data_IF_011481119159
#
_entry.id   IF_011481119159
#
_cell.length_a   1.000
_cell.length_b   1.000
_cell.length_c   1.000
_cell.angle_alpha   90.00
_cell.angle_beta   90.00
_cell.angle_gamma   90.00
#
_symmetry.space_group_name_H-M   'P 1'
#
loop_
_entity.id
_entity.type
_entity.pdbx_description
1 polymer ?
#
# COMPACT_ATOMS: atom_id res chain seq x y z
N UNK A 1 17.41 0.73 23.90
CA UNK A 1 15.62 0.92 24.25
C UNK A 1 14.72 0.80 23.12
N UNK A 2 14.54 -0.44 22.63
CA UNK A 2 13.88 -0.31 21.27
C UNK A 2 12.27 0.40 20.87
N UNK A 3 12.33 1.66 20.25
CA UNK A 3 11.51 2.49 20.74
C UNK A 3 10.09 1.64 20.26
N UNK A 4 9.14 0.94 21.07
CA UNK A 4 8.01 -0.02 20.96
C UNK A 4 6.91 1.76 19.99
N UNK A 5 7.77 2.85 20.35
CA UNK A 5 6.45 3.93 20.00
C UNK A 5 6.48 4.20 18.45
N UNK A 6 7.62 3.98 17.51
CA UNK A 6 7.43 3.81 15.96
C UNK A 6 6.75 2.81 15.57
N UNK A 7 6.44 1.52 16.33
CA UNK A 7 6.07 0.57 15.89
C UNK A 7 4.54 0.28 16.20
N UNK A 8 4.22 0.37 17.10
CA UNK A 8 2.68 0.97 17.49
C UNK A 8 1.92 2.54 16.44
N UNK A 9 2.73 2.96 16.56
CA UNK A 9 2.66 4.12 15.39
C UNK A 9 2.13 3.64 14.20
N UNK A 10 3.15 2.66 13.55
CA UNK A 10 3.05 2.02 12.20
C UNK A 10 1.82 1.39 12.04
N UNK A 11 1.62 0.99 12.97
CA UNK A 11 -0.20 -0.02 12.83
C UNK A 11 -1.64 1.08 13.15
N UNK A 12 -1.08 2.24 13.84
CA UNK A 12 -2.17 2.65 13.78
C UNK A 12 -2.27 3.88 12.95
N UNK A 13 -1.58 4.27 11.95
CA UNK A 13 -0.59 5.14 10.62
C UNK A 13 -1.97 3.93 9.57
N UNK A 14 -1.36 2.59 9.59
CA UNK A 14 -2.10 1.70 8.59
C UNK A 14 -3.44 1.54 8.50
N UNK A 15 -4.04 1.81 10.04
CA UNK A 15 -5.34 1.69 10.34
C UNK A 15 -6.13 2.89 9.88
N UNK A 16 -5.91 3.97 10.03
CA UNK A 16 -5.66 5.29 9.21
C UNK A 16 -5.83 5.33 7.95
N UNK A 17 -4.72 4.51 7.30
CA UNK A 17 -4.78 4.72 5.72
C UNK A 17 -6.03 3.73 5.38
N UNK A 18 -6.45 2.87 6.28
CA UNK A 18 -7.88 2.46 5.14
C UNK A 18 -9.18 2.89 5.45
N UNK A 19 -9.22 3.80 6.36
CA UNK A 19 -9.99 5.05 5.92
C UNK A 19 -9.87 6.18 4.86
N UNK A 20 -8.91 5.92 4.03
CA UNK A 20 -8.65 7.04 2.73
C UNK A 20 -10.16 6.93 1.76
N UNK A 21 -10.22 8.00 1.15
CA UNK A 21 -10.86 7.97 0.38
C UNK A 21 -11.13 6.76 -1.02
N UNK A 22 -9.71 6.62 -1.52
CA UNK A 22 -10.02 5.41 -2.12
C UNK A 22 -10.02 4.06 -2.03
N UNK A 23 -9.55 3.89 -0.56
CA UNK A 23 -9.42 2.85 0.17
C UNK A 23 -10.86 2.30 0.32
N UNK A 24 -11.90 3.25 0.76
CA UNK A 24 -13.15 3.35 1.27
C UNK A 24 -13.95 2.69 -0.06
N UNK A 25 -13.86 3.86 -1.48
CA UNK A 25 -14.06 3.49 -2.52
C UNK A 25 -14.32 1.74 -2.96
N UNK A 26 -12.51 1.37 -2.87
CA UNK A 26 -11.99 0.21 -3.49
C UNK A 26 -13.42 -0.94 -2.52
N UNK A 27 -13.11 -0.80 -1.24
CA UNK A 27 -14.01 -2.00 -0.66
C UNK A 27 -15.20 -1.66 -0.53
N UNK A 28 -15.87 0.03 -0.14
CA UNK A 28 -17.21 -0.54 -0.22
C UNK A 28 -17.72 -1.03 -1.58
N UNK A 29 -17.38 -0.72 -2.79
CA UNK A 29 -18.28 -1.81 -3.98
C UNK A 29 -17.96 -3.05 -4.00
N UNK A 30 -16.68 -3.57 -3.15
CA UNK A 30 -16.68 -4.58 -2.94
C UNK A 30 -17.43 -5.69 -2.13
N UNK A 31 -17.49 -4.77 -0.95
CA UNK A 31 -18.41 -5.04 0.60
C UNK A 31 -20.13 -5.15 -0.25
N UNK A 32 -20.89 -3.64 -0.55
CA UNK A 32 -22.14 -3.85 -0.87
C UNK A 32 -22.89 -4.68 -1.80
N UNK A 33 -21.53 -5.81 -2.32
CA UNK A 33 -22.12 -6.86 -3.09
C UNK A 33 -22.94 -7.87 -2.56
N UNK A 34 -22.77 -7.87 -1.25
CA UNK A 34 -23.06 -9.07 -0.57
C UNK A 34 -23.86 -8.12 0.72
N UNK A 35 -25.04 -9.35 0.66
CA UNK A 35 -26.13 -9.06 1.81
C UNK A 35 -25.66 -9.38 3.32
N UNK A 36 -24.63 -10.36 3.21
CA UNK A 36 -24.23 -10.16 4.78
C UNK A 36 -23.00 -10.33 5.16
N UNK A 37 -22.69 -10.11 6.59
CA UNK A 37 -21.24 -9.27 6.82
C UNK A 37 -20.20 -10.71 6.73
N UNK A 38 -20.49 -11.88 6.88
CA UNK A 38 -19.72 -12.96 6.51
C UNK A 38 -18.34 -12.93 5.59
N UNK A 39 -19.51 -12.82 4.20
CA UNK A 39 -18.87 -12.92 2.60
C UNK A 39 -17.86 -11.04 2.78
N UNK A 40 -18.94 -10.10 2.96
CA UNK A 40 -18.18 -8.93 3.24
C UNK A 40 -17.07 -8.43 3.59
N UNK A 41 -17.16 -9.24 5.23
CA UNK A 41 -15.86 -9.28 5.79
C UNK A 41 -14.59 -9.99 5.69
N UNK A 42 -14.66 -11.23 4.90
CA UNK A 42 -14.39 -11.90 4.16
C UNK A 42 -13.52 -11.11 2.98
N UNK A 43 -14.18 -10.23 1.84
CA UNK A 43 -13.56 -10.15 0.41
C UNK A 43 -13.10 -8.53 1.37
N UNK A 44 -13.12 -7.92 2.60
CA UNK A 44 -12.30 -7.00 2.98
C UNK A 44 -10.74 -7.26 3.28
N UNK A 45 -11.11 -8.73 3.96
CA UNK A 45 -9.88 -9.25 4.93
C UNK A 45 -8.98 -9.47 3.10
N UNK A 46 -9.38 -10.30 2.27
CA UNK A 46 -8.45 -10.57 1.24
C UNK A 46 -8.17 -9.50 0.72
N UNK A 47 -9.01 -8.60 0.39
CA UNK A 47 -8.41 -7.47 -0.33
C UNK A 47 -7.05 -6.96 0.67
N UNK A 48 -7.59 -6.47 1.56
CA UNK A 48 -5.89 -6.19 3.01
C UNK A 48 -4.64 -6.54 2.99
N UNK A 49 -5.02 -8.03 2.79
CA UNK A 49 -4.08 -9.05 2.67
C UNK A 49 -3.37 -9.28 1.32
N UNK A 50 -3.75 -8.98 0.00
CA UNK A 50 -3.55 -8.48 -0.90
C UNK A 50 -2.49 -7.45 -1.56
N UNK A 51 -3.05 -5.65 -0.56
CA UNK A 51 -2.81 -5.09 -0.64
C UNK A 51 -1.33 -4.99 0.18
N UNK A 52 -1.09 -5.21 1.50
CA UNK A 52 -0.32 -5.46 2.15
C UNK A 52 0.83 -6.38 1.67
N UNK A 53 0.49 -8.09 1.16
CA UNK A 53 1.59 -8.35 0.27
C UNK A 53 2.26 -7.73 -0.81
N UNK A 54 1.64 -7.00 -1.44
CA UNK A 54 2.04 -6.39 -2.53
C UNK A 54 3.38 -4.68 -2.13
N UNK A 55 2.62 -4.72 -0.73
CA UNK A 55 3.54 -3.58 -0.15
C UNK A 55 4.65 -4.44 0.58
N UNK A 56 4.64 -5.53 1.08
CA UNK A 56 5.75 -6.03 1.39
C UNK A 56 6.27 -6.38 0.78
N UNK A 57 6.56 -7.44 -0.29
CA UNK A 57 6.82 -7.60 -1.33
C UNK A 57 7.73 -6.97 -1.95
N UNK A 58 7.33 -5.83 -2.79
CA UNK A 58 7.86 -4.73 -3.50
C UNK A 58 8.81 -3.64 -2.59
N UNK A 59 8.05 -3.51 -1.45
CA UNK A 59 8.88 -2.64 -0.46
C UNK A 59 10.31 -3.48 -0.23
N UNK A 60 10.02 -4.41 0.27
CA UNK A 60 11.26 -5.19 0.61
C UNK A 60 12.08 -5.32 -0.56
N UNK A 61 11.93 -5.70 -1.77
CA UNK A 61 12.88 -5.46 -2.81
C UNK A 61 13.62 -4.01 -3.33
N UNK A 62 13.00 -3.21 -2.95
CA UNK A 62 13.76 -1.79 -3.19
C UNK A 62 14.05 -1.53 -1.96
N UNK A 63 14.10 -1.43 -0.68
CA UNK A 63 14.66 -1.81 0.42
C UNK A 63 15.93 -1.79 0.33
N UNK A 64 15.79 -3.61 0.40
CA UNK A 64 17.21 -4.25 -0.21
C UNK A 64 18.22 -4.09 -1.38
N UNK A 65 17.75 -3.74 -2.63
CA UNK A 65 18.21 -3.44 -3.04
C UNK A 65 19.22 -1.71 -3.03
N UNK A 66 18.59 -0.97 -2.34
CA UNK A 66 19.08 -0.10 -1.83
C UNK A 66 20.26 -0.21 -1.13
N UNK A 67 20.20 -1.51 -0.15
CA UNK A 67 21.07 -1.37 0.56
C UNK A 67 22.30 -2.73 0.24
N UNK A 68 22.36 -2.94 -0.81
CA UNK A 68 23.33 -3.48 -1.29
C UNK A 68 24.08 -3.00 -2.90
N UNK A 69 23.72 -2.53 -3.64
CA UNK A 69 24.07 -1.66 -4.43
C UNK A 69 23.98 -0.23 -5.02
N UNK A 70 23.60 0.47 -4.28
CA UNK A 70 23.80 1.82 -4.10
C UNK A 70 23.53 2.36 -2.93
N UNK A 71 24.89 2.92 -2.99
CA UNK A 71 25.19 3.88 -2.08
C UNK A 71 25.69 5.41 -2.60
N UNK A 72 25.40 5.59 -3.47
CA UNK A 72 25.20 6.73 -4.36
C UNK A 72 24.10 7.75 -4.73
N UNK A 73 24.78 9.16 -3.77
CA UNK A 73 23.17 9.64 -3.99
C UNK A 73 22.52 10.26 -5.23
N UNK A 74 22.79 10.14 -6.58
CA UNK A 74 22.40 9.52 -8.13
C UNK A 74 20.96 8.54 -7.56
N UNK A 75 20.77 7.30 -7.34
CA UNK A 75 19.79 7.10 -7.16
C UNK A 75 18.75 7.64 -6.31
N UNK A 76 18.86 8.04 -5.07
CA UNK A 76 17.75 8.72 -4.31
C UNK A 76 17.37 10.29 -5.12
N UNK A 77 18.33 11.09 -5.58
CA UNK A 77 17.83 12.09 -6.28
C UNK A 77 17.21 11.75 -8.00
N UNK A 78 17.50 10.85 -8.34
CA UNK A 78 16.61 10.44 -9.47
C UNK A 78 15.30 9.69 -9.22
N UNK A 79 15.14 8.82 -7.95
CA UNK A 79 14.32 8.44 -7.21
C UNK A 79 12.85 9.80 -6.71
N UNK A 80 13.57 10.97 -6.32
CA UNK A 80 13.44 12.23 -6.22
C UNK A 80 12.68 12.98 -7.57
N UNK A 81 13.15 13.22 -8.26
CA UNK A 81 12.88 13.46 -10.04
C UNK A 81 11.88 12.89 -9.98
N UNK A 82 11.60 11.29 -9.84
CA UNK A 82 10.66 10.79 -10.15
C UNK A 82 9.14 10.57 -9.55
N UNK A 83 9.71 10.72 -8.51
CA UNK A 83 8.35 11.15 -7.79
C UNK A 83 7.50 12.64 -7.63
N UNK A 84 8.55 14.11 -7.98
CA UNK A 84 8.15 14.94 -8.14
C UNK A 84 7.38 14.78 -9.80
N UNK A 85 8.24 14.16 -11.09
CA UNK A 85 7.15 14.01 -12.13
C UNK A 85 5.89 13.48 -12.06
N UNK A 86 5.83 12.03 -11.07
CA UNK A 86 4.71 11.54 -10.92
C UNK A 86 3.94 12.36 -10.30
N UNK A 87 3.96 13.07 -9.33
CA UNK A 87 3.31 13.98 -8.37
C UNK A 87 2.63 14.96 -9.61
N UNK A 88 3.26 15.75 -10.31
CA UNK A 88 3.07 16.49 -10.84
C UNK A 88 1.92 16.04 -12.38
N UNK A 89 2.41 14.73 -12.67
CA UNK A 89 1.94 14.22 -13.67
C UNK A 89 0.44 13.73 -13.02
N UNK A 90 0.36 13.05 -11.94
CA UNK A 90 -1.13 13.20 -11.19
C UNK A 90 -2.56 14.20 -10.54
N UNK A 91 -1.50 15.18 -10.64
CA UNK A 91 -2.38 16.71 -11.32
C UNK A 91 -2.15 17.10 -12.31
N UNK A 92 -1.71 16.69 -12.76
CA UNK A 92 -2.09 17.39 -14.10
C UNK A 92 -3.41 16.51 -14.96
N UNK A 93 -3.18 14.73 -14.47
CA UNK A 93 -4.11 14.39 -14.92
C UNK A 93 -5.26 14.31 -14.79
N UNK A 94 -6.23 14.98 -15.86
CA UNK A 94 -7.46 15.51 -15.57
C UNK A 94 -8.79 14.32 -16.02
N UNK A 95 -8.49 12.89 -15.90
CA UNK A 95 -9.09 12.24 -16.45
C UNK A 95 -8.95 10.45 -16.26
N UNK A 96 -9.03 9.80 -15.14
CA UNK A 96 -9.05 8.12 -14.86
C UNK A 96 -10.06 7.53 -14.29
N UNK A 97 -11.32 8.17 -14.99
CA UNK A 97 -12.81 7.11 -14.69
C UNK A 97 -12.91 6.10 -15.48
N UNK A 98 -12.36 5.34 -15.81
CA UNK A 98 -12.44 4.23 -16.64
C UNK A 98 -13.80 3.39 -15.61
N UNK A 99 -14.86 3.25 -16.37
CA UNK A 99 -15.91 2.75 -15.61
C UNK A 99 -15.08 1.01 -15.49
N UNK A 100 -14.85 0.10 -14.69
CA UNK A 100 -14.03 -1.20 -14.90
C UNK A 100 -16.03 -2.09 -14.79
N UNK A 101 -16.33 -2.48 -15.76
CA UNK A 101 -17.08 -3.27 -15.70
C UNK A 101 -16.91 -4.38 -15.16
N UNK A 102 -16.79 -4.47 -14.45
CA UNK A 102 -16.47 -5.57 -13.18
C UNK A 102 -17.20 -7.13 -13.36
N UNK A 103 -16.42 -8.05 -13.67
CA UNK A 103 -16.93 -9.21 -14.58
C UNK A 103 -17.45 -10.36 -13.13
N UNK A 104 -18.24 -11.01 -13.32
CA UNK A 104 -19.11 -12.13 -12.73
C UNK A 104 -17.74 -12.78 -11.59
N UNK A 105 -17.74 -12.50 -10.35
CA UNK A 105 -16.36 -12.83 -9.76
C UNK A 105 -16.32 -14.21 -9.23
N UNK A 106 -15.07 -14.84 -9.16
CA UNK A 106 -14.72 -15.88 -8.42
C UNK A 106 -13.95 -15.55 -7.41
N UNK A 107 -14.11 -16.63 -6.40
CA UNK A 107 -13.60 -16.47 -5.04
C UNK A 107 -11.88 -15.87 -4.56
N UNK A 108 -11.19 -15.18 -5.66
CA UNK A 108 -9.83 -14.51 -5.22
C UNK A 108 -10.03 -13.23 -5.90
N UNK A 109 -10.98 -12.40 -6.22
CA UNK A 109 -10.97 -11.09 -7.47
C UNK A 109 -10.63 -10.13 -6.18
N UNK A 110 -10.94 -10.16 -4.84
CA UNK A 110 -10.88 -9.22 -3.48
C UNK A 110 -9.50 -9.01 -3.44
N UNK A 111 -8.27 -10.19 -3.45
CA UNK A 111 -6.78 -10.21 -3.38
C UNK A 111 -6.26 -9.72 -4.33
N UNK A 112 -6.81 -9.78 -5.33
CA UNK A 112 -6.20 -9.38 -7.06
C UNK A 112 -6.06 -8.05 -7.11
N UNK A 113 -7.77 -7.08 -6.77
CA UNK A 113 -8.00 -5.60 -6.51
C UNK A 113 -6.70 -5.57 -5.23
N UNK A 114 -7.22 -6.02 -4.20
CA UNK A 114 -5.65 -5.55 -2.88
C UNK A 114 -4.24 -5.40 -4.08
N UNK A 115 -4.12 -6.55 -4.25
CA UNK A 115 -2.48 -6.44 -5.36
C UNK A 115 -2.19 -5.41 -5.88
N UNK A 116 -3.11 -5.38 -6.69
CA UNK A 116 -3.23 -3.99 -7.87
C UNK A 116 -3.04 -2.89 -7.20
N UNK A 117 -4.46 -2.61 -6.16
CA UNK A 117 -4.07 -1.16 -5.33
C UNK A 117 -2.84 -0.81 -5.19
N UNK A 118 -2.42 -2.16 -3.77
CA UNK A 118 -0.98 -1.52 -3.25
C UNK A 118 0.23 -1.49 -3.91
N UNK A 119 -0.11 -1.53 -5.63
CA UNK A 119 1.02 -0.84 -6.24
C UNK A 119 0.92 0.42 -6.81
N UNK A 120 -0.75 0.67 -6.94
CA UNK A 120 -0.48 1.70 -7.45
C UNK A 120 -0.79 3.08 -6.69
N UNK A 121 -1.60 2.60 -5.63
CA UNK A 121 -1.71 3.87 -4.13
C UNK A 121 -0.77 4.32 -3.24
N UNK A 122 -0.12 2.95 -2.50
CA UNK A 122 0.71 3.46 -2.02
C UNK A 122 2.63 3.57 -2.12
N UNK A 123 2.77 3.49 -3.10
CA UNK A 123 4.14 4.00 -3.74
C UNK A 123 5.02 5.30 -3.17
N UNK A 124 4.08 6.22 -2.91
CA UNK A 124 4.72 7.23 -1.71
C UNK A 124 5.08 6.72 -0.72
N UNK A 125 4.22 5.81 0.05
CA UNK A 125 4.41 5.82 1.52
C UNK A 125 5.78 4.54 1.63
N UNK A 126 5.81 3.59 0.60
CA UNK A 126 7.15 2.97 0.34
C UNK A 126 8.34 3.90 0.68
N UNK A 127 8.51 4.67 -0.21
CA UNK A 127 9.54 5.76 -0.40
C UNK A 127 9.58 6.25 0.42
N UNK A 128 8.47 6.88 1.27
CA UNK A 128 8.56 7.63 2.51
C UNK A 128 9.47 7.06 3.43
N UNK A 129 9.07 5.47 3.75
CA UNK A 129 9.45 4.82 4.80
C UNK A 129 10.81 4.29 4.56
N UNK A 130 11.30 4.35 3.19
CA UNK A 130 12.57 4.25 2.69
C UNK A 130 13.57 5.05 2.86
N UNK A 131 13.12 6.73 3.27
CA UNK A 131 14.00 7.88 2.92
C UNK A 131 14.25 7.62 4.88
N UNK A 132 13.08 7.78 5.55
CA UNK A 132 13.06 8.12 6.82
C UNK A 132 13.87 6.84 8.06
N UNK A 133 13.97 5.50 7.38
CA UNK A 133 14.35 4.51 8.25
C UNK A 133 15.59 4.35 7.46
N UNK A 134 16.96 4.01 8.10
CA UNK A 134 18.11 3.45 7.98
C UNK A 134 18.46 2.84 7.76
N UNK A 135 18.09 1.41 8.67
CA UNK A 135 17.87 0.12 8.61
C UNK A 135 17.13 -0.73 7.68
N UNK A 136 17.28 -1.55 6.68
CA UNK A 136 16.88 -2.39 6.21
C UNK A 136 15.33 -2.96 6.47
N UNK A 137 16.27 -3.85 7.83
CA UNK A 137 14.69 -4.83 8.70
C UNK A 137 13.87 -4.07 9.20
N UNK A 138 14.66 -3.35 9.86
CA UNK A 138 13.12 -2.22 10.29
C UNK A 138 12.07 -1.58 9.39
N UNK A 139 12.63 -1.04 8.08
CA UNK A 139 11.79 -0.43 7.47
C UNK A 139 10.87 -1.82 6.96
N UNK A 140 11.07 -2.71 6.44
CA UNK A 140 10.30 -3.79 6.32
C UNK A 140 9.21 -4.10 7.50
N UNK A 141 9.97 -4.30 8.60
CA UNK A 141 8.90 -4.36 9.96
C UNK A 141 8.33 -3.26 9.79
N UNK A 142 8.17 -1.71 9.79
CA UNK A 142 7.45 -1.16 9.91
C UNK A 142 6.47 -1.18 8.88
N UNK A 143 6.71 -1.39 7.36
CA UNK A 143 5.82 -2.05 6.40
C UNK A 143 4.98 -3.13 6.68
N UNK A 144 5.34 -4.09 7.12
CA UNK A 144 4.24 -5.25 7.33
C UNK A 144 3.64 -4.86 8.75
N UNK A 145 4.02 -4.29 10.07
CA UNK A 145 2.97 -3.42 11.12
C UNK A 145 1.63 -2.46 10.45
N UNK A 146 2.72 -1.40 9.52
CA UNK A 146 1.43 -0.81 8.43
C UNK A 146 0.13 -1.54 7.89
N UNK A 147 0.55 -2.65 7.08
CA UNK A 147 0.13 -3.69 6.51
C UNK A 147 -1.24 -4.28 7.37
N UNK A 148 -0.81 -4.57 8.00
CA UNK A 148 -1.52 -5.70 9.69
C UNK A 148 -2.48 -4.00 10.07
N UNK A 149 -2.32 -3.26 10.19
CA UNK A 149 -2.71 -2.35 10.59
C UNK A 149 -3.79 -1.70 9.37
N UNK A 150 -3.55 -1.75 8.31
CA UNK A 150 -4.38 -1.38 7.41
C UNK A 150 -5.62 -2.86 6.81
N UNK A 151 -5.22 -3.96 7.26
CA UNK A 151 -6.13 -4.88 7.33
C UNK A 151 -7.09 -4.83 8.18
N UNK A 152 -6.90 -4.45 9.57
CA UNK A 152 -7.48 -4.22 10.53
C UNK A 152 -8.49 -3.05 10.72
N UNK A 153 -8.08 -2.41 10.30
CA UNK A 153 -9.42 -0.68 9.83
C UNK A 153 -9.91 -1.06 8.88
#
# INVERSE_FOLDING_TARGET
>A
MQPLIPILFAAVVGMGHAFEPDHLLAVSTLVTRHDRLGPALRDGLFWGLGHTTMLVLFGSIIIFSRATWLHSGYFEAAVGVMLIGLGISRLLSKNSYQSFQLPKQRVGFAYTVGLVHGLAGSGALVLAVLSAIAQPAWAVVYILLFGLGSVLG
#
